data_IF_336399097457
#
_entry.id   IF_336399097457
#
_cell.length_a   1.000
_cell.length_b   1.000
_cell.length_c   1.000
_cell.angle_alpha   90.00
_cell.angle_beta   90.00
_cell.angle_gamma   90.00
#
_symmetry.space_group_name_H-M   'P 1'
#
loop_
_entity.id
_entity.type
_entity.pdbx_description
1 polymer ?
#
# COMPACT_ATOMS: atom_id res chain seq x y z
N UNK A 1 65.12 47.55 56.64
CA UNK A 1 65.70 46.88 57.17
C UNK A 1 65.46 45.55 55.86
N UNK A 2 66.63 45.14 55.42
CA UNK A 2 66.49 44.12 54.61
C UNK A 2 66.64 42.62 55.85
N UNK A 3 67.06 41.27 55.32
CA UNK A 3 66.67 40.72 54.29
C UNK A 3 65.93 39.03 54.64
N UNK A 4 65.89 38.22 53.37
CA UNK A 4 65.84 37.09 52.95
C UNK A 4 64.60 36.40 53.05
N UNK A 5 64.21 35.24 52.04
CA UNK A 5 64.68 34.42 51.35
C UNK A 5 63.44 33.27 52.24
N UNK A 6 62.61 32.26 51.85
CA UNK A 6 63.03 31.77 50.43
C UNK A 6 61.73 30.83 50.08
N UNK A 7 61.41 30.55 48.76
CA UNK A 7 60.89 29.39 48.62
C UNK A 7 59.72 28.08 49.07
N UNK A 8 58.83 28.06 48.65
CA UNK A 8 58.02 27.28 48.68
C UNK A 8 57.38 27.12 47.75
N UNK A 9 57.00 26.18 46.87
CA UNK A 9 56.59 25.64 45.50
C UNK A 9 54.52 25.45 45.65
N UNK A 10 54.06 26.04 44.35
CA UNK A 10 53.02 25.92 44.32
C UNK A 10 52.35 24.18 43.85
N UNK A 11 51.57 23.87 45.17
CA UNK A 11 50.38 22.58 44.88
C UNK A 11 49.87 22.82 43.73
N UNK A 12 49.78 22.28 42.41
CA UNK A 12 49.34 21.95 41.53
C UNK A 12 47.81 21.40 41.93
N UNK A 13 46.87 22.20 42.67
CA UNK A 13 45.49 21.29 42.23
C UNK A 13 44.78 20.92 41.38
N UNK A 14 45.10 19.69 40.73
CA UNK A 14 44.49 18.53 39.53
C UNK A 14 43.05 18.94 39.73
N UNK A 15 42.29 19.75 39.33
CA UNK A 15 40.80 19.60 39.25
C UNK A 15 40.58 19.05 38.10
N UNK A 16 40.38 17.99 38.17
CA UNK A 16 39.32 16.81 37.36
C UNK A 16 38.37 17.78 36.57
N UNK A 17 38.80 17.84 35.24
CA UNK A 17 37.76 17.92 34.22
C UNK A 17 37.20 16.85 33.75
N UNK A 18 35.71 16.15 34.64
CA UNK A 18 34.89 15.30 33.84
C UNK A 18 33.97 15.75 32.65
N UNK A 19 34.93 14.87 31.63
CA UNK A 19 34.02 15.64 30.48
C UNK A 19 33.07 14.24 30.39
N UNK A 20 31.64 14.85 30.35
CA UNK A 20 30.36 13.75 30.51
C UNK A 20 30.81 13.72 28.66
N UNK A 21 30.90 12.92 28.31
CA UNK A 21 30.76 11.89 27.46
C UNK A 21 28.86 12.19 26.88
N UNK A 22 28.60 12.53 25.99
CA UNK A 22 27.07 12.38 25.85
C UNK A 22 27.40 11.60 24.82
N UNK A 23 27.16 9.88 25.01
CA UNK A 23 27.05 8.95 24.10
C UNK A 23 25.54 9.75 22.81
N UNK A 24 25.70 10.32 22.35
CA UNK A 24 24.67 10.15 21.35
C UNK A 24 24.52 8.55 20.25
N UNK A 25 24.10 7.99 20.95
CA UNK A 25 23.29 6.27 20.27
C UNK A 25 23.14 7.03 19.06
N UNK A 26 24.11 7.12 17.72
CA UNK A 26 23.35 7.23 16.77
C UNK A 26 22.43 5.85 16.32
N UNK A 27 21.33 6.10 16.64
CA UNK A 27 20.56 4.73 15.91
C UNK A 27 20.96 5.28 14.85
N UNK A 28 21.69 4.55 13.92
CA UNK A 28 21.64 4.26 12.40
C UNK A 28 20.09 3.36 12.04
N UNK A 29 18.97 4.15 11.70
CA UNK A 29 18.24 2.73 11.12
C UNK A 29 19.13 2.06 9.86
N UNK A 30 19.43 0.88 10.51
CA UNK A 30 19.89 -0.07 8.83
C UNK A 30 18.42 0.42 7.91
N UNK A 31 18.69 0.73 7.18
CA UNK A 31 17.41 1.26 5.72
C UNK A 31 16.02 -0.15 6.40
N UNK A 32 15.10 0.95 7.14
CA UNK A 32 13.71 -0.04 7.43
C UNK A 32 13.20 -0.46 5.67
N UNK A 33 14.06 -1.51 4.89
CA UNK A 33 13.06 -1.83 3.93
C UNK A 33 11.42 -1.94 4.37
N UNK A 34 11.28 -1.28 4.05
CA UNK A 34 10.11 -1.28 4.46
C UNK A 34 8.83 -2.51 3.79
N UNK A 35 8.53 -3.78 4.54
CA UNK A 35 8.13 -5.11 4.07
C UNK A 35 6.97 -4.36 2.71
N UNK A 36 7.20 -4.83 1.67
CA UNK A 36 6.13 -4.49 0.81
C UNK A 36 5.07 -5.61 1.51
N UNK A 37 4.18 -5.04 1.23
CA UNK A 37 2.52 -5.65 1.72
C UNK A 37 2.01 -6.19 0.80
N UNK A 38 1.11 -6.44 1.65
CA UNK A 38 0.33 -7.79 0.99
C UNK A 38 -0.76 -7.53 1.88
N UNK A 39 -2.46 -6.92 1.34
CA UNK A 39 -3.67 -7.34 2.41
C UNK A 39 -3.97 -8.20 1.92
N UNK A 40 -4.85 -8.92 3.34
CA UNK A 40 -5.59 -10.17 2.74
C UNK A 40 -7.09 -10.08 3.44
N UNK A 41 -8.09 -9.64 2.84
CA UNK A 41 -9.37 -9.92 3.84
C UNK A 41 -10.15 -11.38 4.22
N UNK A 42 -10.27 -11.76 5.27
CA UNK A 42 -10.93 -12.89 5.92
C UNK A 42 -12.16 -12.60 6.10
N UNK A 43 -13.00 -13.81 5.70
CA UNK A 43 -14.35 -13.41 6.18
C UNK A 43 -14.88 -14.22 6.89
N UNK A 44 -14.18 -15.25 7.83
CA UNK A 44 -14.59 -15.83 8.91
C UNK A 44 -14.57 -14.75 10.58
N UNK A 45 -13.36 -14.14 9.99
CA UNK A 45 -13.76 -13.10 11.35
C UNK A 45 -13.64 -11.98 10.79
N UNK A 46 -14.36 -11.36 9.51
CA UNK A 46 -14.20 -10.47 9.03
C UNK A 46 -13.05 -9.15 9.18
N UNK A 47 -11.91 -9.69 9.36
CA UNK A 47 -10.70 -9.03 9.36
C UNK A 47 -10.09 -9.01 7.95
N UNK A 48 -9.58 -7.11 8.11
CA UNK A 48 -8.29 -7.07 6.84
C UNK A 48 -6.93 -6.96 8.03
N UNK A 49 -5.95 -8.17 7.58
CA UNK A 49 -5.07 -8.47 7.72
C UNK A 49 -3.73 -7.27 6.42
N UNK A 50 -2.84 -7.06 7.22
CA UNK A 50 -1.35 -6.69 6.77
C UNK A 50 -0.51 -7.94 6.54
N UNK A 51 0.04 -8.21 5.74
CA UNK A 51 1.11 -9.05 5.50
C UNK A 51 2.72 -8.74 4.84
N UNK A 52 3.56 -9.19 5.37
CA UNK A 52 4.92 -8.83 4.64
C UNK A 52 4.69 -9.88 4.06
N UNK A 53 4.94 -9.16 2.51
CA UNK A 53 4.69 -10.08 0.95
C UNK A 53 6.36 -11.27 1.15
N UNK A 54 7.51 -11.32 1.41
CA UNK A 54 8.32 -11.72 1.83
C UNK A 54 8.51 -13.14 2.42
N UNK A 55 7.63 -12.85 3.83
CA UNK A 55 8.03 -13.77 4.63
C UNK A 55 6.19 -14.58 5.01
N UNK A 56 5.00 -13.91 5.08
CA UNK A 56 4.24 -13.98 4.97
C UNK A 56 3.83 -13.64 6.60
N UNK A 57 4.64 -13.09 7.28
CA UNK A 57 4.28 -12.13 8.75
C UNK A 57 2.98 -11.45 8.80
N UNK A 58 2.17 -11.68 9.34
CA UNK A 58 0.87 -11.01 9.69
C UNK A 58 1.44 -9.73 11.02
N UNK A 59 1.33 -8.62 10.10
CA UNK A 59 2.82 -7.40 10.88
C UNK A 59 1.45 -6.84 11.89
N UNK A 60 0.00 -6.44 10.74
CA UNK A 60 -1.50 -6.16 11.52
C UNK A 60 -2.91 -6.36 11.26
N UNK A 61 -3.37 -6.03 11.72
CA UNK A 61 -5.24 -6.25 11.68
C UNK A 61 -5.90 -5.40 12.02
N UNK A 62 -7.04 -5.81 11.44
CA UNK A 62 -8.08 -4.59 11.96
C UNK A 62 -9.34 -5.04 11.45
N UNK A 63 -10.54 -4.85 11.97
CA UNK A 63 -12.25 -4.96 11.81
C UNK A 63 -12.58 -4.86 10.33
N UNK A 64 -13.53 -5.13 9.69
CA UNK A 64 -14.13 -4.61 8.41
C UNK A 64 -14.94 -3.70 8.41
N UNK A 65 -15.57 -2.69 7.78
CA UNK A 65 -16.73 -1.94 7.85
C UNK A 65 -18.34 -2.12 7.98
N UNK A 66 -17.93 -3.49 6.68
CA UNK A 66 -19.03 -4.73 6.88
C UNK A 66 -18.76 -5.99 6.95
N UNK A 67 -19.78 -6.72 7.26
CA UNK A 67 -19.43 -8.32 7.72
C UNK A 67 -19.11 -8.66 5.76
N UNK A 68 -18.04 -9.19 5.70
CA UNK A 68 -17.49 -9.76 4.10
C UNK A 68 -18.76 -11.04 3.81
N UNK A 69 -18.60 -10.90 2.83
CA UNK A 69 -19.48 -12.03 1.97
C UNK A 69 -18.78 -13.63 2.51
N UNK A 70 -19.35 -14.71 2.31
CA UNK A 70 -18.17 -15.68 2.59
C UNK A 70 -18.37 -16.80 1.18
N UNK A 71 -17.63 -17.45 0.91
CA UNK A 71 -16.98 -18.31 -0.19
C UNK A 71 -16.80 -17.03 -1.36
N UNK A 72 -16.16 -16.06 -1.30
CA UNK A 72 -15.69 -14.80 -2.40
C UNK A 72 -16.77 -13.62 -2.37
N UNK A 73 -16.71 -13.20 -3.62
CA UNK A 73 -17.47 -12.16 -3.18
C UNK A 73 -17.10 -10.74 -2.92
N UNK A 74 -16.08 -10.31 -2.32
CA UNK A 74 -15.31 -9.62 -2.19
C UNK A 74 -14.19 -8.87 -2.72
N UNK A 75 -14.31 -8.00 -2.64
CA UNK A 75 -13.05 -6.61 -3.36
C UNK A 75 -12.16 -6.01 -2.28
N UNK A 76 -10.72 -5.90 -2.84
CA UNK A 76 -9.81 -5.11 -1.38
C UNK A 76 -8.89 -4.73 -3.06
N UNK A 77 -8.85 -3.46 -2.37
CA UNK A 77 -7.33 -2.49 -3.54
C UNK A 77 -6.31 -1.95 -2.93
N UNK A 78 -5.24 -1.98 -2.90
CA UNK A 78 -4.84 -0.73 -2.33
C UNK A 78 -4.04 0.00 -3.07
N UNK A 79 -3.75 1.12 -2.70
CA UNK A 79 -3.62 3.10 -3.78
C UNK A 79 -2.44 3.29 -3.03
N UNK A 80 -1.65 2.18 -2.29
CA UNK A 80 -0.10 2.65 -1.31
C UNK A 80 -0.45 3.65 -0.46
N UNK A 81 -1.71 4.29 -0.03
CA UNK A 81 -2.22 4.95 0.81
C UNK A 81 -3.55 4.78 1.37
N UNK A 82 -4.15 4.19 1.25
CA UNK A 82 -5.81 4.17 0.98
C UNK A 82 -5.82 2.12 0.98
N UNK A 83 -7.14 1.65 1.54
CA UNK A 83 -7.51 0.83 1.10
C UNK A 83 -9.08 0.94 0.91
N UNK A 84 -9.54 0.50 -0.51
CA UNK A 84 -10.45 -0.01 -0.96
C UNK A 84 -11.15 -1.21 -0.94
N UNK A 85 -12.07 -1.66 -0.33
CA UNK A 85 -13.34 -2.86 0.08
C UNK A 85 -14.44 -2.68 -0.35
N UNK A 86 -15.13 -3.55 -1.49
CA UNK A 86 -16.16 -3.74 -1.35
C UNK A 86 -16.92 -5.43 -1.26
N UNK A 87 -18.07 -5.46 -1.04
CA UNK A 87 -18.44 -6.65 -0.91
C UNK A 87 -19.93 -6.77 -2.22
N UNK A 88 -20.35 -7.99 -2.78
CA UNK A 88 -21.22 -8.12 -3.81
C UNK A 88 -22.99 -8.30 -2.96
N UNK A 89 -22.89 -7.89 -1.86
CA UNK A 89 -24.09 -7.98 -0.97
C UNK A 89 -24.57 -6.41 -0.86
N UNK A 90 -23.57 -5.15 -1.12
CA UNK A 90 -23.46 -3.96 -1.17
C UNK A 90 -23.23 -3.20 -2.12
N UNK A 91 -24.30 -2.19 -2.77
CA UNK A 91 -23.58 -1.08 -3.71
C UNK A 91 -22.41 0.02 -3.36
N UNK A 92 -21.79 -0.91 -1.87
CA UNK A 92 -21.29 0.46 -1.52
C UNK A 92 -19.26 -0.07 -1.82
N UNK A 93 -18.63 0.81 -1.93
CA UNK A 93 -17.03 0.85 -1.94
C UNK A 93 -16.45 1.82 -0.56
N UNK A 94 -15.85 1.07 1.00
CA UNK A 94 -15.35 1.49 1.54
C UNK A 94 -14.10 1.72 1.12
N UNK A 95 -13.61 2.91 1.85
CA UNK A 95 -12.26 3.06 1.76
C UNK A 95 -11.82 3.50 3.47
N UNK A 96 -10.44 2.91 3.42
CA UNK A 96 -10.17 2.42 4.34
C UNK A 96 -8.62 2.84 4.59
N UNK A 97 -8.36 3.47 5.73
CA UNK A 97 -7.12 3.74 6.79
C UNK A 97 -5.91 2.47 6.62
N UNK A 98 -5.12 1.93 5.76
CA UNK A 98 -4.80 0.71 5.99
C UNK A 98 -3.96 0.25 6.91
N UNK A 99 -3.75 1.65 7.64
CA UNK A 99 -2.75 1.63 9.43
C UNK A 99 -3.76 1.33 10.39
N UNK A 100 -4.87 1.87 10.40
CA UNK A 100 -5.44 1.72 11.75
C UNK A 100 -6.78 1.25 11.29
N UNK A 101 -7.23 0.66 10.02
CA UNK A 101 -8.77 0.41 9.86
C UNK A 101 -9.81 1.19 9.94
N UNK A 102 -9.47 2.61 10.17
CA UNK A 102 -10.78 3.68 9.97
C UNK A 102 -11.41 3.95 8.85
N UNK A 103 -12.56 3.72 8.89
CA UNK A 103 -13.40 4.62 7.78
C UNK A 103 -12.76 6.01 7.46
N UNK A 104 -12.38 5.86 6.13
CA UNK A 104 -11.90 7.88 5.62
C UNK A 104 -13.48 7.82 4.85
N UNK A 105 -13.69 7.11 3.99
CA UNK A 105 -14.82 8.05 3.35
C UNK A 105 -15.96 6.50 2.96
N UNK A 106 -16.82 6.54 1.81
CA UNK A 106 -17.42 5.62 1.36
C UNK A 106 -18.16 5.94 -0.38
N UNK A 107 -18.60 4.90 -1.07
CA UNK A 107 -18.58 5.80 -2.52
C UNK A 107 -20.09 4.70 -2.42
N UNK A 108 -21.38 5.22 -2.58
CA UNK A 108 -22.40 4.52 -2.95
C UNK A 108 -23.01 4.73 -4.35
N UNK A 109 -22.34 3.74 -5.22
CA UNK A 109 -22.85 3.27 -6.42
C UNK A 109 -24.30 2.85 -6.94
N UNK A 110 -25.19 3.22 -6.05
CA UNK A 110 -26.67 2.76 -6.46
C UNK A 110 -27.80 3.93 -6.99
N UNK A 111 -26.96 5.66 -6.39
CA UNK A 111 -27.16 6.89 -6.28
C UNK A 111 -26.70 7.70 -6.67
N UNK A 112 -26.89 8.88 -7.69
CA UNK A 112 -27.26 8.58 -8.63
C UNK A 112 -26.16 9.21 -9.88
N UNK A 113 -25.80 7.53 -10.40
CA UNK A 113 -24.92 7.38 -11.86
C UNK A 113 -26.16 7.45 -12.57
N UNK A 114 -25.96 8.29 -14.03
CA UNK A 114 -27.17 8.17 -14.43
C UNK A 114 -27.22 7.19 -15.46
N UNK A 115 -27.86 6.13 -15.34
CA UNK A 115 -29.10 5.49 -15.79
C UNK A 115 -28.16 3.49 -16.06
N UNK A 116 -27.09 3.04 -14.48
CA UNK A 116 -27.02 1.69 -14.23
C UNK A 116 -26.14 1.98 -13.44
N UNK A 117 -26.97 1.05 -12.07
CA UNK A 117 -26.11 0.54 -10.88
C UNK A 117 -25.32 -0.51 -11.40
N UNK A 118 -23.95 -0.08 -10.85
CA UNK A 118 -22.74 -0.96 -11.05
C UNK A 118 -22.71 -2.17 -10.12
N UNK A 119 -23.10 -2.44 -9.38
CA UNK A 119 -23.77 -3.41 -8.41
C UNK A 119 -23.95 -4.82 -9.35
N UNK A 120 -23.33 -5.86 -8.68
CA UNK A 120 -22.73 -6.59 -7.42
C UNK A 120 -21.07 -6.20 -8.42
N UNK A 121 -20.12 -5.80 -7.15
CA UNK A 121 -18.75 -6.01 -7.46
C UNK A 121 -18.28 -6.58 -6.78
N UNK A 122 -17.64 -7.80 -7.77
CA UNK A 122 -17.10 -9.12 -7.08
C UNK A 122 -15.56 -8.54 -6.33
N UNK A 123 -14.87 -7.70 -7.15
CA UNK A 123 -13.52 -7.46 -7.51
C UNK A 123 -13.16 -6.29 -7.54
N UNK A 124 -11.95 -5.61 -6.46
CA UNK A 124 -11.19 -4.21 -6.61
C UNK A 124 -9.96 -4.51 -6.96
N UNK A 125 -9.54 -3.64 -7.73
CA UNK A 125 -8.06 -3.15 -8.44
C UNK A 125 -7.61 -2.26 -8.51
N UNK A 126 -6.37 -1.77 -8.06
CA UNK A 126 -5.78 0.09 -8.06
C UNK A 126 -4.36 0.53 -8.60
N UNK A 127 -4.57 0.75 -9.98
CA UNK A 127 -3.85 1.15 -11.09
C UNK A 127 -3.57 2.57 -11.70
N UNK A 128 -3.15 2.60 -12.44
CA UNK A 128 -3.25 3.51 -13.52
C UNK A 128 -4.09 3.33 -15.09
N UNK A 129 -4.66 4.04 -15.88
CA UNK A 129 -4.58 4.40 -17.14
C UNK A 129 -4.73 5.30 -17.34
N UNK A 130 -5.22 5.88 -18.75
CA UNK A 130 -5.25 7.04 -19.38
C UNK A 130 -6.03 8.16 -18.55
N UNK A 131 -6.90 7.79 -18.14
CA UNK A 131 -7.48 8.70 -16.93
C UNK A 131 -6.75 8.94 -15.31
N UNK A 132 -5.72 8.74 -15.30
CA UNK A 132 -4.45 8.39 -14.43
C UNK A 132 -4.84 7.57 -13.15
N UNK A 133 -5.06 7.92 -12.01
CA UNK A 133 -5.19 6.87 -11.18
C UNK A 133 -6.55 6.36 -11.00
N UNK A 134 -6.53 4.82 -11.41
CA UNK A 134 -8.20 4.50 -11.54
C UNK A 134 -8.45 2.82 -10.47
N UNK A 135 -9.69 3.07 -9.95
CA UNK A 135 -10.36 1.83 -9.35
C UNK A 135 -10.69 1.21 -10.19
N UNK A 136 -10.06 -0.11 -10.32
CA UNK A 136 -10.99 -1.31 -11.55
C UNK A 136 -12.05 -2.18 -10.59
N UNK A 137 -13.08 -1.80 -10.82
CA UNK A 137 -14.25 -2.43 -9.86
C UNK A 137 -14.91 -4.08 -10.94
N UNK A 138 -14.35 -4.57 -10.62
CA UNK A 138 -15.62 -5.89 -11.58
C UNK A 138 -16.52 -6.01 -11.19
N UNK A 139 -17.65 -6.19 -12.09
CA UNK A 139 -19.22 -6.75 -11.91
C UNK A 139 -19.13 -7.94 -12.74
N UNK A 140 -18.64 -9.22 -12.13
CA UNK A 140 -18.95 -10.51 -12.93
C UNK A 140 -20.21 -11.20 -12.98
N UNK A 141 -21.10 -10.87 -12.81
CA UNK A 141 -22.20 -10.64 -13.36
C UNK A 141 -22.33 -10.10 -15.12
N UNK A 142 -22.21 -9.26 -14.90
CA UNK A 142 -21.64 -8.45 -16.53
C UNK A 142 -20.90 -8.57 -17.30
N UNK A 143 -19.23 -9.60 -16.47
CA UNK A 143 -18.26 -10.04 -17.33
C UNK A 143 -17.64 -8.16 -17.20
N UNK A 144 -18.22 -7.19 -16.97
CA UNK A 144 -17.47 -5.84 -16.85
C UNK A 144 -16.46 -5.60 -16.29
N UNK A 145 -15.48 -5.07 -16.30
CA UNK A 145 -14.83 -3.97 -15.39
C UNK A 145 -15.50 -1.90 -15.49
N UNK A 146 -15.71 -1.59 -14.21
CA UNK A 146 -15.94 -0.12 -14.22
C UNK A 146 -14.64 0.24 -14.27
N UNK A 147 -14.44 1.46 -14.23
CA UNK A 147 -13.01 2.30 -13.95
C UNK A 147 -13.20 3.63 -13.37
N UNK A 148 -13.24 3.34 -12.35
CA UNK A 148 -13.29 4.49 -11.28
C UNK A 148 -12.66 5.75 -10.59
N UNK A 149 -13.10 6.47 -10.29
CA UNK A 149 -12.47 7.67 -9.93
C UNK A 149 -12.01 6.95 -8.55
N UNK A 150 -10.67 7.07 -7.67
CA UNK A 150 -10.66 7.00 -6.59
C UNK A 150 -10.89 7.50 -5.30
N UNK A 151 -11.36 8.79 -6.12
CA UNK A 151 -11.63 10.20 -4.95
C UNK A 151 -13.08 10.18 -4.44
N UNK A 152 -13.71 9.63 -5.40
CA UNK A 152 -15.56 9.77 -5.63
C UNK A 152 -15.91 8.65 -5.57
N UNK A 153 -15.62 7.60 -6.39
CA UNK A 153 -15.94 6.30 -6.95
C UNK A 153 -17.35 7.04 -8.40
N UNK A 154 -16.98 8.07 -8.94
CA UNK A 154 -17.31 8.32 -10.09
C UNK A 154 -16.91 7.83 -11.37
N UNK A 155 -17.44 7.24 -12.43
CA UNK A 155 -17.32 5.99 -13.48
C UNK A 155 -16.51 7.01 -14.71
N UNK A 156 -15.15 6.64 -14.93
CA UNK A 156 -14.88 7.37 -15.72
C UNK A 156 -15.01 6.35 -16.75
N UNK A 157 -14.99 5.24 -17.25
CA UNK A 157 -15.37 4.52 -18.17
C UNK A 157 -15.37 2.69 -17.94
N UNK A 158 -15.84 1.99 -18.69
CA UNK A 158 -16.20 0.63 -18.33
C UNK A 158 -15.94 0.11 -19.55
N UNK A 159 -15.49 -1.83 -19.68
CA UNK A 159 -15.31 -2.25 -20.59
C UNK A 159 -15.46 -3.50 -20.39
N UNK A 160 -15.81 -4.37 -21.40
CA UNK A 160 -16.47 -5.63 -21.56
C UNK A 160 -15.28 -6.79 -21.31
N UNK A 161 -15.18 -7.71 -20.37
CA UNK A 161 -14.56 -9.01 -21.02
C UNK A 161 -14.87 -9.72 -21.80
N UNK A 162 -13.73 -9.87 -22.67
CA UNK A 162 -13.97 -11.12 -23.22
C UNK A 162 -13.13 -11.97 -23.36
N UNK A 163 -13.24 -13.51 -23.60
CA UNK A 163 -12.44 -15.00 -23.91
C UNK A 163 -11.98 -15.45 -22.44
N UNK A 164 -12.75 -15.03 -21.33
CA UNK A 164 -12.48 -15.67 -20.52
C UNK A 164 -13.93 -15.30 -19.62
N UNK A 165 -14.20 -16.16 -18.39
CA UNK A 165 -15.50 -15.75 -17.19
C UNK A 165 -14.39 -15.41 -15.91
N UNK A 166 -14.77 -13.77 -15.74
CA UNK A 166 -13.91 -13.21 -14.90
C UNK A 166 -14.80 -13.87 -13.22
N UNK A 167 -13.71 -13.87 -12.58
CA UNK A 167 -14.65 -14.18 -11.22
C UNK A 167 -13.57 -14.28 -10.08
N UNK A 168 -14.13 -13.61 -9.00
CA UNK A 168 -12.56 -13.62 -7.39
C UNK A 168 -11.76 -12.33 -7.80
N UNK A 169 -10.39 -12.53 -7.86
CA UNK A 169 -9.86 -11.37 -7.44
C UNK A 169 -9.27 -10.56 -8.83
N UNK A 170 -8.71 -9.42 -8.89
CA UNK A 170 -8.32 -8.32 -9.57
C UNK A 170 -7.21 -8.10 -8.74
N UNK A 171 -6.16 -7.03 -9.83
CA UNK A 171 -5.30 -6.55 -9.16
C UNK A 171 -4.24 -5.87 -10.33
N UNK A 172 -3.49 -4.71 -10.26
CA UNK A 172 -2.98 -4.23 -11.11
C UNK A 172 -1.27 -4.38 -11.06
N UNK A 173 -0.53 -4.65 -11.70
CA UNK A 173 0.94 -4.85 -12.10
C UNK A 173 1.23 -3.87 -11.99
N UNK A 174 2.15 -2.82 -11.05
CA UNK A 174 2.76 -1.51 -11.00
C UNK A 174 4.09 -1.60 -12.13
N UNK A 175 4.46 -3.09 -12.55
CA UNK A 175 5.58 -3.22 -13.05
C UNK A 175 5.56 -3.37 -14.05
N UNK A 176 4.59 -4.09 -14.77
CA UNK A 176 4.13 -4.42 -16.74
C UNK A 176 2.80 -3.16 -16.76
N UNK A 177 2.02 -2.73 -16.30
CA UNK A 177 1.14 -1.89 -16.31
C UNK A 177 0.07 -2.89 -16.90
N UNK A 178 -0.09 -4.18 -16.37
CA UNK A 178 -1.35 -4.69 -16.67
C UNK A 178 -2.20 -5.30 -15.52
N UNK A 179 -3.69 -5.52 -16.13
CA UNK A 179 -4.71 -5.56 -14.86
C UNK A 179 -4.65 -7.60 -14.79
N UNK A 180 -4.71 -8.13 -13.76
CA UNK A 180 -4.77 -9.71 -13.82
C UNK A 180 -5.75 -9.99 -12.94
N UNK A 181 -6.64 -10.81 -13.80
CA UNK A 181 -8.24 -11.13 -13.94
C UNK A 181 -8.42 -12.82 -12.99
N UNK A 182 -8.69 -13.35 -12.23
CA UNK A 182 -9.23 -14.57 -11.86
C UNK A 182 -10.27 -15.07 -12.51
N UNK A 183 -10.32 -16.18 -13.42
CA UNK A 183 -11.60 -16.89 -13.27
C UNK A 183 -12.23 -18.40 -12.69
N UNK A 184 -13.36 -18.23 -13.14
CA UNK A 184 -13.89 -19.45 -11.89
C UNK A 184 -12.93 -21.36 -11.74
N UNK A 185 -12.09 -20.98 -13.04
CA UNK A 185 -11.51 -22.56 -12.78
C UNK A 185 -9.92 -22.26 -12.13
N UNK A 186 -9.67 -20.88 -11.32
CA UNK A 186 -8.31 -20.57 -11.19
C UNK A 186 -7.13 -20.07 -12.42
N UNK A 187 -7.52 -20.19 -12.94
CA UNK A 187 -6.58 -19.09 -14.26
C UNK A 187 -6.42 -18.27 -13.88
N UNK A 188 -5.42 -17.17 -14.36
CA UNK A 188 -5.55 -15.58 -14.59
C UNK A 188 -4.91 -15.00 -15.05
N UNK A 189 -6.18 -14.14 -16.11
CA UNK A 189 -6.46 -13.55 -17.08
C UNK A 189 -5.46 -12.36 -16.81
N UNK A 190 -4.44 -12.05 -17.77
CA UNK A 190 -3.46 -10.57 -17.86
C UNK A 190 -4.29 -9.86 -19.00
N UNK A 191 -4.62 -9.18 -18.58
CA UNK A 191 -5.42 -8.05 -19.76
C UNK A 191 -5.13 -6.51 -19.94
N UNK A 192 -5.04 -5.85 -20.74
CA UNK A 192 -4.80 -4.66 -21.30
C UNK A 192 -5.64 -3.74 -20.28
N UNK A 193 -5.58 -2.76 -19.19
CA UNK A 193 -6.46 -2.28 -18.36
C UNK A 193 -6.93 -1.00 -19.08
N UNK A 194 -7.18 -0.47 -20.30
CA UNK A 194 -7.89 0.76 -21.03
C UNK A 194 -8.82 -0.37 -22.06
N UNK A 195 -8.78 -1.05 -22.27
CA UNK A 195 -9.70 -2.08 -23.37
C UNK A 195 -10.08 -3.53 -22.72
N UNK A 196 -9.40 -4.00 -21.49
CA UNK A 196 -10.04 -4.89 -21.32
C UNK A 196 -9.31 -6.53 -22.39
N UNK A 197 -8.78 -5.86 -23.64
CA UNK A 197 -8.47 -6.55 -24.31
C UNK A 197 -7.47 -8.61 -23.32
N UNK A 198 -7.66 -9.17 -23.81
CA UNK A 198 -7.03 -10.63 -23.32
C UNK A 198 -5.48 -10.45 -24.26
N UNK A 199 -4.79 -10.55 -23.49
CA UNK A 199 -3.30 -10.17 -23.68
C UNK A 199 -2.73 -12.25 -23.77
N UNK A 200 -2.99 -12.85 -22.38
CA UNK A 200 -2.32 -13.94 -22.02
C UNK A 200 -3.00 -14.47 -20.87
N UNK A 201 -3.30 -16.22 -20.75
CA UNK A 201 -3.99 -16.91 -19.60
C UNK A 201 -2.89 -17.54 -19.12
N UNK A 202 -2.78 -17.37 -17.63
CA UNK A 202 -1.86 -18.42 -17.16
C UNK A 202 -2.31 -19.53 -16.25
N UNK A 203 -2.63 -20.62 -16.92
CA UNK A 203 -2.98 -21.84 -16.69
C UNK A 203 -2.99 -22.56 -15.42
N UNK A 204 -2.76 -21.64 -13.91
CA UNK A 204 -2.43 -21.83 -12.78
C UNK A 204 -3.42 -23.09 -12.03
N UNK A 205 -4.77 -22.82 -12.13
CA UNK A 205 -5.65 -23.99 -11.75
C UNK A 205 -5.71 -23.84 -10.60
N UNK A 206 -6.19 -24.82 -9.77
CA UNK A 206 -6.70 -25.22 -8.59
C UNK A 206 -7.63 -24.84 -7.67
N UNK A 207 -8.81 -24.56 -9.26
CA UNK A 207 -9.89 -24.36 -8.61
C UNK A 207 -10.17 -22.64 -8.17
N UNK A 208 -11.37 -22.28 -7.46
CA UNK A 208 -12.34 -20.60 -7.71
C UNK A 208 -11.11 -20.35 -6.65
N UNK A 209 -10.44 -18.82 -6.97
CA UNK A 209 -9.37 -18.20 -6.50
C UNK A 209 -9.98 -17.02 -6.20
N UNK A 210 -10.09 -17.08 -4.61
CA UNK A 210 -11.18 -15.37 -4.13
C UNK A 210 -10.36 -14.56 -4.06
N UNK A 211 -9.12 -14.55 -4.09
CA UNK A 211 -8.36 -13.22 -4.13
C UNK A 211 -7.30 -13.69 -5.05
N UNK A 212 -7.00 -12.07 -5.57
CA UNK A 212 -5.59 -12.13 -6.48
C UNK A 212 -5.02 -10.45 -6.18
N UNK A 213 -3.38 -10.54 -5.69
CA UNK A 213 -2.53 -9.55 -5.17
C UNK A 213 -1.50 -9.67 -5.79
N UNK A 214 -1.14 -8.64 -6.37
CA UNK A 214 0.53 -8.15 -6.63
C UNK A 214 1.04 -7.16 -6.15
N UNK A 215 2.34 -7.61 -6.03
CA UNK A 215 3.83 -7.01 -4.54
C UNK A 215 4.80 -7.10 -6.07
N UNK A 216 5.18 -6.50 -6.80
CA UNK A 216 6.01 -5.86 -7.55
C UNK A 216 5.72 -6.62 -8.81
N UNK A 217 6.22 -7.58 -9.70
CA UNK A 217 5.90 -8.93 -10.66
C UNK A 217 5.62 -9.70 -9.82
N UNK A 218 5.28 -10.14 -8.40
CA UNK A 218 5.23 -11.70 -7.85
C UNK A 218 3.54 -11.63 -7.61
N UNK A 219 2.85 -12.74 -7.84
CA UNK A 219 1.94 -12.78 -8.12
C UNK A 219 1.27 -13.96 -6.85
N UNK A 220 0.28 -13.31 -5.81
CA UNK A 220 -0.51 -14.06 -4.84
C UNK A 220 -1.55 -14.14 -5.18
N UNK A 221 -2.13 -15.42 -4.87
CA UNK A 221 -3.41 -15.75 -4.76
C UNK A 221 -4.13 -16.51 -3.90
N UNK A 222 -5.04 -16.27 -3.45
CA UNK A 222 -6.19 -17.35 -2.14
C UNK A 222 -6.99 -17.94 -3.00
N UNK A 223 -7.46 -19.14 -2.14
CA UNK A 223 -8.35 -20.02 -2.45
C UNK A 223 -9.63 -20.02 -1.34
N UNK A 224 -10.63 -20.36 -1.85
CA UNK A 224 -11.91 -20.74 -0.61
C UNK A 224 -11.71 -22.07 -0.16
N UNK A 225 -11.16 -22.36 -0.57
CA UNK A 225 -11.04 -23.88 0.06
C UNK A 225 -9.93 -24.11 1.23
N UNK A 226 -9.15 -23.12 1.23
CA UNK A 226 -7.75 -23.58 2.18
C UNK A 226 -7.18 -22.08 2.89
N UNK A 227 -6.83 -21.97 3.73
CA UNK A 227 -6.16 -21.23 4.17
C UNK A 227 -4.78 -20.50 4.41
N UNK A 228 -4.60 -20.68 3.02
CA UNK A 228 -3.68 -20.14 2.63
C UNK A 228 -3.48 -18.93 1.19
N UNK A 229 -2.62 -18.78 1.87
CA UNK A 229 -2.27 -17.09 0.03
C UNK A 229 -0.95 -18.32 -0.06
N UNK A 230 -0.98 -18.20 -1.64
CA UNK A 230 0.17 -19.17 -2.12
C UNK A 230 0.82 -17.98 -3.33
N UNK A 231 1.91 -17.99 -3.18
CA UNK A 231 2.71 -17.00 -4.04
C UNK A 231 3.48 -17.79 -5.67
N UNK A 232 3.10 -17.25 -6.69
CA UNK A 232 3.44 -17.89 -7.98
C UNK A 232 4.57 -17.42 -8.69
N UNK A 233 5.24 -17.72 -8.92
CA UNK A 233 6.37 -16.82 -10.24
C UNK A 233 5.78 -17.10 -11.54
N UNK A 234 5.38 -15.87 -12.17
CA UNK A 234 4.81 -16.21 -13.55
C UNK A 234 5.29 -16.40 -14.79
N UNK A 235 7.12 -16.27 -14.32
CA UNK A 235 7.58 -16.47 -15.85
C UNK A 235 8.31 -17.88 -15.22
N UNK A 236 8.55 -18.64 -14.39
CA UNK A 236 9.40 -20.14 -14.10
C UNK A 236 8.41 -21.26 -13.57
N UNK A 237 6.81 -21.11 -13.98
CA UNK A 237 6.44 -21.94 -14.14
C UNK A 237 4.95 -21.64 -13.03
N UNK A 238 3.48 -22.70 -13.21
CA UNK A 238 2.65 -22.17 -12.76
C UNK A 238 2.16 -23.03 -11.33
N UNK A 239 3.70 -23.70 -10.73
CA UNK A 239 2.89 -23.87 -9.76
C UNK A 239 3.62 -22.75 -8.41
N UNK A 240 2.98 -22.90 -7.03
CA UNK A 240 3.48 -22.29 -6.30
C UNK A 240 4.80 -22.30 -5.60
N UNK A 241 5.36 -21.15 -5.32
CA UNK A 241 6.81 -21.33 -5.21
C UNK A 241 6.72 -21.07 -3.46
N UNK A 242 5.76 -20.49 -3.17
CA UNK A 242 5.57 -19.63 -1.78
C UNK A 242 4.10 -19.73 -1.09
N UNK A 243 4.29 -20.25 -0.06
CA UNK A 243 2.55 -20.02 0.88
C UNK A 243 2.92 -19.42 2.30
N UNK A 244 1.48 -18.79 2.47
CA UNK A 244 1.29 -18.49 3.85
C UNK A 244 -0.10 -18.98 4.10
N UNK A 245 -0.24 -18.98 5.61
CA UNK A 245 -1.33 -18.63 6.43
C UNK A 245 -1.72 -17.86 6.87
N UNK A 246 -3.26 -17.66 6.10
CA UNK A 246 -4.01 -16.73 6.98
C UNK A 246 -4.63 -16.68 8.11
N UNK A 247 -5.04 -15.30 9.38
CA UNK A 247 -5.13 -15.35 9.96
C UNK A 247 -6.57 -16.09 10.85
N UNK A 248 -7.31 -16.37 10.17
CA UNK A 248 -8.66 -16.90 10.68
C UNK A 248 -9.43 -17.66 9.52
N UNK A 249 -9.16 -18.35 8.24
CA UNK A 249 -9.37 -18.67 7.06
C UNK A 249 -9.02 -18.16 6.10
N UNK A 250 -9.99 -18.78 5.03
CA UNK A 250 -9.35 -18.67 3.96
C UNK A 250 -9.83 -17.33 3.55
N UNK A 251 -8.84 -16.30 2.90
CA UNK A 251 -8.90 -15.11 2.06
C UNK A 251 -9.75 -15.15 1.37
N UNK A 252 -10.86 -14.07 1.44
CA UNK A 252 -11.82 -14.03 0.47
C UNK A 252 -11.51 -12.46 -0.78
N UNK A 253 -10.43 -12.16 -0.55
CA UNK A 253 -9.85 -10.66 -1.24
C UNK A 253 -8.51 -11.09 -1.19
N UNK A 254 -7.54 -10.10 -1.84
CA UNK A 254 -6.09 -9.76 -1.93
C UNK A 254 -6.07 -8.29 -2.38
N UNK A 255 -4.81 -7.68 -1.51
CA UNK A 255 -4.58 -6.16 -2.60
C UNK A 255 -3.18 -6.33 -2.64
N UNK A 256 -2.14 -6.13 -3.67
CA UNK A 256 -0.79 -5.95 -3.54
C UNK A 256 -1.19 -4.45 -4.26
N UNK A 257 -0.09 -3.14 -4.08
CA UNK A 257 -0.12 -1.91 -4.23
C UNK A 257 1.13 -1.64 -4.94
N UNK A 258 1.21 -0.35 -5.01
CA UNK A 258 2.19 0.40 -5.60
C UNK A 258 3.53 0.05 -4.51
N UNK A 259 4.77 -0.09 -5.17
CA UNK A 259 5.90 0.01 -4.06
C UNK A 259 5.87 1.55 -3.35
N UNK A 260 6.04 1.39 -2.22
CA UNK A 260 5.90 2.67 -1.54
C UNK A 260 7.08 3.55 -1.81
N UNK A 261 6.74 4.42 -2.27
CA UNK A 261 8.10 4.98 -2.67
C UNK A 261 8.65 5.71 -1.24
N UNK A 262 9.99 5.42 -1.74
CA UNK A 262 11.34 5.42 -0.82
C UNK A 262 10.95 7.09 -0.34
N UNK A 263 11.01 7.38 1.59
CA UNK A 263 10.65 8.72 1.42
C UNK A 263 11.28 9.63 0.85
N UNK A 264 10.88 10.57 -0.02
CA UNK A 264 12.12 11.35 -0.39
C UNK A 264 12.87 12.05 0.61
N UNK A 265 14.10 11.64 0.16
CA UNK A 265 15.07 12.59 0.87
C UNK A 265 14.67 14.03 0.91
N UNK A 266 14.28 14.27 2.22
CA UNK A 266 13.62 15.80 2.18
C UNK A 266 15.52 16.38 2.51
N UNK A 267 15.93 17.05 1.27
CA UNK A 267 17.28 17.34 1.39
C UNK A 267 17.00 19.08 2.11
N UNK A 268 17.16 18.58 3.38
CA UNK A 268 16.80 19.83 4.02
C UNK A 268 17.89 20.95 3.75
N UNK A 269 17.65 21.71 2.53
CA UNK A 269 18.61 23.34 2.19
C UNK A 269 18.20 24.27 3.46
N UNK A 270 18.29 24.01 4.23
CA UNK A 270 18.99 25.14 5.29
C UNK A 270 19.72 26.05 4.60
N UNK A 271 18.82 27.39 4.14
CA UNK A 271 19.22 28.92 3.81
C UNK A 271 19.60 29.41 4.66
N UNK A 272 20.90 29.33 5.48
CA UNK A 272 21.65 30.40 5.99
C UNK A 272 21.83 32.09 5.67
N UNK A 273 20.15 32.89 5.86
CA UNK A 273 20.46 33.95 6.01
C UNK A 273 20.44 34.47 7.19
N UNK A 274 21.53 34.64 7.58
CA UNK A 274 22.12 35.34 9.32
C UNK A 274 21.88 36.77 8.66
N UNK A 275 21.20 37.62 8.68
CA UNK A 275 21.35 39.24 8.68
C UNK A 275 21.78 39.46 9.59
N UNK A 276 22.53 39.93 10.31
CA UNK A 276 23.09 40.34 11.39
C UNK A 276 22.83 42.25 11.41
N UNK A 277 21.82 42.40 11.30
CA UNK A 277 21.39 43.73 11.45
C UNK A 277 21.65 44.02 12.79
N UNK A 278 22.94 44.82 13.39
CA UNK A 278 23.51 45.37 14.39
C UNK A 278 24.28 46.58 14.39
N UNK A 279 24.19 47.93 13.89
CA UNK A 279 24.09 48.99 14.59
C UNK A 279 25.22 49.82 14.92
N UNK A 280 26.13 50.54 14.30
CA UNK A 280 26.16 51.77 14.84
C UNK A 280 26.12 53.16 13.52
N UNK A 281 25.03 54.35 14.56
CA UNK A 281 24.89 55.58 13.62
C UNK A 281 26.33 56.42 13.62
N UNK A 282 26.32 57.19 12.67
CA UNK A 282 26.67 58.25 12.38
C UNK A 282 27.78 59.08 13.37
N UNK A 283 28.80 59.48 12.85
CA UNK A 283 29.74 60.93 12.60
C UNK A 283 29.49 61.60 11.09
N UNK A 284 28.65 63.18 11.39
CA UNK A 284 29.29 63.61 10.31
C UNK A 284 30.55 64.28 9.91
N UNK A 285 30.91 64.86 9.14
CA UNK A 285 31.70 66.22 8.28
C UNK A 285 32.00 65.47 7.19
N UNK A 286 32.18 66.73 6.47
CA UNK A 286 32.11 68.17 6.58
C UNK A 286 31.69 69.57 5.93
N UNK A 287 31.77 70.47 6.04
CA UNK A 287 31.80 71.97 5.26
C UNK A 287 32.68 72.64 5.88
N UNK A 288 33.54 73.10 5.24
CA UNK A 288 34.02 74.53 4.80
C UNK A 288 34.85 74.08 3.92
#
# INVERSE_FOLDING_TARGET
>A
MNPDNSTDSPRLTRRGFTMLAAAVLAWSPAQAVRAELLFALTHDNATISAHDADTGAILWDFPTPTTPQSGGGNGLAYSGSQLFMATIQEPIIYVIDPTTGDLIDQFNLANPQPTTVLAPIDALGYGHTSFGPTLFALNYTANNIHLLSPENGAVFDSYQLSGFDPVGGIDFNHVTSKLYVTDGAGNVSIVDPETGALEETLAIGGGFRTGLGLVGDRLFLSNQSTNLIEEFDPSSGLTAINSFVTASGPASALAGGPPVPEPATIALAACVTAAATGGRLARRRPVS
#
